data_IF_292419460830
#
_entry.id   IF_292419460830
#
_cell.length_a   1.000
_cell.length_b   1.000
_cell.length_c   1.000
_cell.angle_alpha   90.00
_cell.angle_beta   90.00
_cell.angle_gamma   90.00
#
_symmetry.space_group_name_H-M   'P 1'
#
loop_
_entity.id
_entity.type
_entity.pdbx_description
1 polymer ?
#
# COMPACT_ATOMS: atom_id res chain seq x y z
N UNK A 1 22.66 3.87 0.84
CA UNK A 1 21.60 3.73 0.56
C UNK A 1 20.63 3.88 1.37
N UNK A 2 19.12 4.95 1.27
CA UNK A 2 18.69 5.07 2.10
C UNK A 2 17.57 3.65 2.40
N UNK A 3 17.06 3.43 3.24
CA UNK A 3 16.20 2.26 3.40
C UNK A 3 14.72 2.44 2.78
N UNK A 4 14.26 1.10 2.06
CA UNK A 4 12.89 1.44 1.39
C UNK A 4 11.58 1.84 2.31
N UNK A 5 11.10 3.19 1.45
CA UNK A 5 9.56 3.96 2.14
C UNK A 5 8.64 3.19 1.82
N UNK A 6 7.74 2.66 2.93
CA UNK A 6 6.52 2.39 3.08
C UNK A 6 5.54 3.05 3.38
N UNK A 7 4.52 3.82 2.43
CA UNK A 7 3.38 4.08 2.61
C UNK A 7 2.36 3.38 3.00
N UNK A 8 1.37 3.17 4.27
CA UNK A 8 0.58 2.71 4.45
C UNK A 8 -0.79 3.76 4.85
N UNK A 9 -1.76 3.15 3.74
CA UNK A 9 -2.90 3.86 3.64
C UNK A 9 -4.49 3.05 4.23
N UNK A 10 -4.94 3.24 5.59
CA UNK A 10 -6.05 2.63 5.97
C UNK A 10 -6.67 3.55 7.25
N UNK A 11 -7.87 3.47 7.52
CA UNK A 11 -8.37 4.42 8.29
C UNK A 11 -8.40 3.58 9.52
N UNK A 12 -8.43 2.35 9.60
CA UNK A 12 -8.54 1.56 10.98
C UNK A 12 -7.07 1.61 11.88
N UNK A 13 -7.28 2.32 12.91
CA UNK A 13 -5.93 2.56 14.00
C UNK A 13 -4.83 1.09 14.26
N UNK A 14 -5.57 0.58 14.30
CA UNK A 14 -5.04 -1.10 15.05
C UNK A 14 -3.94 -1.57 13.75
N UNK A 15 -4.89 -1.43 12.32
CA UNK A 15 -3.96 -2.35 11.30
C UNK A 15 -2.63 -1.21 11.29
N UNK A 16 -2.87 0.03 11.19
CA UNK A 16 -1.94 1.13 10.84
C UNK A 16 -1.08 1.28 11.87
N UNK A 17 -1.17 0.80 13.79
CA UNK A 17 -0.26 0.62 14.09
C UNK A 17 0.63 -1.03 14.04
N UNK A 18 -0.32 -1.57 13.75
CA UNK A 18 0.35 -2.99 13.50
C UNK A 18 1.26 -3.15 12.60
N UNK A 19 0.99 -2.49 11.42
CA UNK A 19 2.02 -2.32 10.50
C UNK A 19 3.36 -1.28 10.09
N UNK A 20 2.68 -0.62 10.80
CA UNK A 20 3.97 0.73 11.26
C UNK A 20 5.10 0.17 11.78
N UNK A 21 4.44 -0.66 13.33
CA UNK A 21 5.32 -1.65 13.88
C UNK A 21 6.31 -2.38 13.31
N UNK A 22 5.62 -3.40 12.46
CA UNK A 22 6.61 -4.47 11.79
C UNK A 22 7.13 -4.37 10.52
N UNK A 23 7.10 -2.76 9.83
CA UNK A 23 7.87 -1.96 8.78
C UNK A 23 8.58 -1.33 9.53
N UNK A 24 8.59 -1.02 10.10
CA UNK A 24 9.65 0.02 11.42
C UNK A 24 10.86 -1.12 11.89
N UNK A 25 10.52 -2.19 12.10
CA UNK A 25 10.99 -3.00 12.65
C UNK A 25 12.24 -3.90 11.85
N UNK A 26 11.38 -3.81 10.73
CA UNK A 26 12.24 -4.51 9.34
C UNK A 26 12.86 -3.52 8.99
N UNK A 27 13.40 -1.97 9.52
CA UNK A 27 14.37 -1.08 9.00
C UNK A 27 13.86 -0.80 7.86
N UNK A 28 12.35 -0.59 7.68
CA UNK A 28 12.21 0.62 6.44
C UNK A 28 11.41 1.86 7.26
N UNK A 29 11.86 3.05 5.89
CA UNK A 29 11.00 4.11 6.29
C UNK A 29 9.45 4.24 6.30
N UNK A 30 8.75 4.62 7.25
CA UNK A 30 6.99 4.95 7.11
C UNK A 30 6.69 5.56 7.32
N UNK A 31 5.36 5.78 6.17
CA UNK A 31 4.39 7.17 6.37
C UNK A 31 3.48 6.42 6.01
N UNK A 32 2.29 7.77 6.88
CA UNK A 32 0.77 7.24 6.89
C UNK A 32 -0.15 7.90 6.76
N UNK A 33 -0.78 7.37 5.53
CA UNK A 33 -1.67 7.99 5.48
C UNK A 33 -3.29 7.40 5.90
N UNK A 34 -4.52 8.43 6.63
CA UNK A 34 -5.54 7.96 7.18
C UNK A 34 -6.47 7.33 5.86
N UNK A 35 -6.48 8.01 5.14
CA UNK A 35 -7.67 8.58 3.77
C UNK A 35 -7.78 8.49 2.61
N UNK A 36 -8.27 8.38 1.86
CA UNK A 36 -7.73 8.60 0.16
C UNK A 36 -7.24 10.03 -0.08
N UNK A 37 -7.74 10.82 0.24
CA UNK A 37 -7.01 12.53 0.23
C UNK A 37 -5.75 12.50 0.62
N UNK A 38 -5.32 12.38 1.82
CA UNK A 38 -3.98 12.09 2.37
C UNK A 38 -3.21 10.94 1.78
N UNK A 39 -3.43 10.04 1.14
CA UNK A 39 -2.89 9.38 0.16
C UNK A 39 -2.38 9.98 -1.07
N UNK A 40 -3.51 10.71 -1.90
CA UNK A 40 -3.38 11.33 -3.14
C UNK A 40 -1.85 12.25 -2.47
N UNK A 41 -2.37 12.60 -1.70
CA UNK A 41 -1.25 14.07 -1.17
C UNK A 41 0.22 13.48 -1.05
N UNK A 42 0.41 12.73 -0.35
CA UNK A 42 1.69 11.88 0.10
C UNK A 42 1.94 11.29 -0.97
N UNK A 43 1.83 10.77 -2.28
CA UNK A 43 2.22 10.08 -3.34
C UNK A 43 2.19 11.07 -4.44
N UNK A 44 1.77 12.72 -4.39
CA UNK A 44 2.23 13.28 -4.73
C UNK A 44 3.20 14.11 -4.84
N UNK A 45 3.94 14.05 -3.31
CA UNK A 45 4.77 14.88 -2.87
C UNK A 45 6.31 13.99 -2.58
N UNK A 46 5.29 12.60 -2.41
CA UNK A 46 6.96 11.46 -2.10
C UNK A 46 7.08 10.00 -2.87
N UNK A 47 8.43 9.86 -3.16
CA UNK A 47 8.13 8.54 -3.83
C UNK A 47 8.42 7.12 -3.03
N UNK A 48 7.67 6.25 -3.04
CA UNK A 48 7.32 5.34 -2.20
C UNK A 48 8.00 4.10 -2.80
N UNK A 49 8.40 3.22 -2.17
CA UNK A 49 8.77 1.89 -2.69
C UNK A 49 7.67 0.69 -2.88
N UNK A 50 7.16 0.91 -1.85
CA UNK A 50 5.58 0.12 -1.61
C UNK A 50 4.39 0.64 -0.95
N UNK A 51 3.36 1.02 -1.18
CA UNK A 51 2.01 1.60 -1.10
C UNK A 51 1.16 0.29 -0.51
N UNK A 52 1.02 0.09 0.54
CA UNK A 52 -0.34 -0.45 1.25
C UNK A 52 -1.57 -0.36 1.48
N UNK A 53 -2.64 -0.25 0.95
CA UNK A 53 -3.61 0.60 0.48
C UNK A 53 -4.99 0.10 0.68
N UNK A 54 -5.28 0.41 1.67
CA UNK A 54 -7.22 -0.28 2.06
C UNK A 54 -7.97 0.62 0.73
N UNK A 55 -9.16 -0.06 0.33
CA UNK A 55 -9.92 0.07 -0.82
C UNK A 55 -11.14 1.17 -0.20
N UNK A 56 -11.47 0.62 1.06
CA UNK A 56 -12.76 1.02 1.83
C UNK A 56 -12.27 2.27 2.41
N UNK A 57 -12.01 3.67 1.95
CA UNK A 57 -12.16 4.55 2.63
C UNK A 57 -13.35 6.04 1.98
N UNK A 58 -13.54 6.55 3.31
CA UNK A 58 -15.30 7.64 2.75
C UNK A 58 -14.80 9.05 1.78
N UNK A 59 -13.83 9.06 1.31
CA UNK A 59 -13.75 10.05 0.65
C UNK A 59 -13.68 9.72 -1.04
N UNK A 60 -11.75 9.28 -0.84
CA UNK A 60 -11.25 8.72 -2.20
C UNK A 60 -11.25 6.80 -1.78
N UNK A 61 -11.36 5.94 -2.82
CA UNK A 61 -11.22 4.83 -2.54
C UNK A 61 -9.95 4.55 -2.80
N UNK A 62 -9.32 3.45 -2.71
CA UNK A 62 -8.34 2.69 -3.14
C UNK A 62 -7.54 2.76 -4.42
N UNK A 63 -9.06 2.16 -5.32
CA UNK A 63 -8.94 2.16 -6.55
C UNK A 63 -8.32 3.37 -7.34
N UNK A 64 -9.26 3.83 -6.99
CA UNK A 64 -8.70 5.97 -7.35
C UNK A 64 -7.23 6.31 -7.46
N UNK A 65 -7.16 6.05 -5.64
CA UNK A 65 -5.55 6.12 -5.04
C UNK A 65 -4.33 5.39 -6.42
N UNK A 66 -4.64 3.96 -6.66
CA UNK A 66 -3.90 3.52 -7.00
C UNK A 66 -3.66 3.83 -8.95
N UNK A 67 -4.93 4.22 -9.66
CA UNK A 67 -4.87 4.63 -10.56
C UNK A 67 -4.56 5.61 -10.87
N UNK A 68 -4.64 6.56 -9.98
CA UNK A 68 -3.77 8.17 -9.52
C UNK A 68 -2.19 7.51 -9.89
N UNK A 69 -1.60 7.16 -9.23
CA UNK A 69 -0.09 6.55 -8.66
C UNK A 69 0.38 6.55 -10.24
N UNK A 70 -0.35 5.34 -10.62
CA UNK A 70 -0.18 4.61 -11.87
C UNK A 70 -0.01 5.93 -13.31
N UNK A 71 -0.48 7.08 -13.55
CA UNK A 71 -0.85 7.61 -14.04
C UNK A 71 0.59 8.52 -14.15
N UNK A 72 1.19 8.91 -12.70
CA UNK A 72 2.79 9.22 -12.71
C UNK A 72 3.56 9.35 -13.34
N UNK A 73 4.41 9.17 -14.01
CA UNK A 73 5.52 8.52 -14.56
C UNK A 73 6.50 8.33 -13.57
N UNK A 74 6.37 9.62 -12.90
CA UNK A 74 8.17 9.52 -11.77
C UNK A 74 7.18 8.59 -10.87
N UNK A 75 6.23 8.10 -10.63
CA UNK A 75 5.74 7.31 -9.27
C UNK A 75 4.96 5.83 -9.78
N UNK A 76 4.82 5.45 -11.03
CA UNK A 76 4.47 4.35 -11.55
C UNK A 76 5.29 3.28 -11.33
N UNK A 77 6.90 3.14 -10.19
CA UNK A 77 7.64 2.28 -10.35
C UNK A 77 6.86 1.33 -8.74
N UNK A 78 6.21 2.52 -8.25
CA UNK A 78 6.07 2.15 -6.69
C UNK A 78 5.18 1.07 -6.99
N UNK A 79 5.27 0.11 -5.77
CA UNK A 79 4.91 -1.50 -5.69
C UNK A 79 2.96 -0.71 -4.96
N UNK A 80 1.87 -1.85 -5.46
CA UNK A 80 0.84 -1.58 -4.83
C UNK A 80 0.17 -2.66 -4.28
N UNK A 81 -0.31 -2.62 -2.73
CA UNK A 81 -0.90 -4.05 -2.26
C UNK A 81 -1.93 -3.26 -1.41
N UNK A 82 -2.86 -3.89 -1.79
CA UNK A 82 -4.55 -3.62 -1.82
C UNK A 82 -4.57 -4.49 -0.17
N UNK A 83 -5.08 -3.90 0.46
CA UNK A 83 -4.96 -4.18 2.13
C UNK A 83 -6.97 -4.01 2.01
N UNK A 84 -7.44 -5.57 1.93
CA UNK A 84 -9.47 -4.95 2.00
C UNK A 84 -10.43 -6.45 2.55
N UNK A 85 -11.10 -5.94 3.38
CA UNK A 85 -11.69 -6.39 3.66
C UNK A 85 -12.87 -7.63 2.40
N UNK A 86 -12.91 -6.22 1.15
CA UNK A 86 -13.59 -6.96 0.02
C UNK A 86 -12.56 -8.08 -0.51
N UNK A 87 -13.34 -8.83 -0.83
CA UNK A 87 -12.53 -10.72 -0.94
C UNK A 87 -13.41 -11.49 -2.16
N UNK A 88 -14.11 -10.67 -3.34
CA UNK A 88 -14.79 -11.33 -4.07
C UNK A 88 -14.60 -11.02 -5.03
N UNK A 89 -14.42 -12.34 -6.42
CA UNK A 89 -13.29 -12.18 -7.33
C UNK A 89 -13.24 -10.84 -8.17
N UNK A 90 -14.62 -9.90 -8.56
CA UNK A 90 -14.95 -9.01 -9.32
C UNK A 90 -13.83 -7.86 -8.47
N UNK A 91 -14.14 -7.96 -7.05
CA UNK A 91 -12.90 -6.58 -6.15
C UNK A 91 -11.18 -6.68 -6.27
N UNK A 92 -10.90 -7.97 -6.67
CA UNK A 92 -9.69 -8.59 -6.28
C UNK A 92 -9.39 -8.00 -8.37
N UNK A 93 -10.36 -8.29 -8.96
CA UNK A 93 -9.98 -8.17 -10.52
C UNK A 93 -10.18 -6.73 -10.97
N UNK A 94 -10.58 -5.63 -10.36
CA UNK A 94 -10.55 -4.34 -10.44
C UNK A 94 -9.86 -3.79 -9.57
N UNK A 95 -8.54 -4.22 -8.57
CA UNK A 95 -7.57 -3.78 -7.97
C UNK A 95 -6.58 -4.51 -8.95
N UNK A 96 -6.40 -5.37 -10.01
CA UNK A 96 -5.24 -5.75 -10.72
C UNK A 96 -5.73 -5.05 -11.44
N UNK A 97 -6.49 -4.39 -12.38
CA UNK A 97 -7.58 -3.43 -13.60
C UNK A 97 -6.66 -2.44 -12.97
N UNK A 98 -6.43 -1.83 -11.54
CA UNK A 98 -6.30 -0.49 -11.39
C UNK A 98 -4.99 -0.35 -11.06
N UNK A 99 -4.02 -1.46 -11.55
CA UNK A 99 -2.97 -1.67 -11.20
C UNK A 99 -2.02 -2.14 -10.01
N UNK A 100 -3.04 -2.69 -9.15
CA UNK A 100 -2.28 -3.27 -8.11
C UNK A 100 -1.09 -4.19 -8.34
N UNK A 101 -0.32 -4.45 -7.49
CA UNK A 101 0.85 -5.44 -7.79
C UNK A 101 0.14 -7.01 -6.96
N UNK A 102 -0.17 -6.88 -5.87
CA UNK A 102 -1.18 -7.46 -5.15
C UNK A 102 -1.97 -7.36 -4.53
N UNK A 103 -2.97 -8.46 -4.15
CA UNK A 103 -4.47 -8.09 -3.29
C UNK A 103 -4.50 -9.01 -2.28
N UNK A 104 -4.53 -8.62 -1.01
CA UNK A 104 -4.31 -9.28 0.04
C UNK A 104 -5.58 -9.58 0.72
N UNK A 105 -6.65 -10.25 0.61
CA UNK A 105 -8.00 -9.81 1.80
C UNK A 105 -7.48 -9.89 3.01
N UNK A 106 -8.34 -9.13 3.76
CA UNK A 106 -8.47 -9.09 5.38
C UNK A 106 -9.67 -10.17 5.75
N UNK A 107 -9.08 -10.61 6.87
CA UNK A 107 -8.17 -10.82 7.86
C UNK A 107 -6.60 -11.51 7.55
N UNK A 108 -5.57 -10.74 7.65
CA UNK A 108 -4.38 -11.49 6.81
C UNK A 108 -3.09 -11.69 7.93
N UNK A 109 -2.35 -12.60 7.58
CA UNK A 109 -1.41 -12.81 8.50
C UNK A 109 -0.29 -11.55 7.65
N UNK A 110 -0.34 -11.17 9.30
CA UNK A 110 1.48 -10.18 9.27
C UNK A 110 2.41 -10.66 8.64
N UNK A 111 2.96 -11.88 9.19
CA UNK A 111 3.87 -12.65 8.79
C UNK A 111 4.28 -12.59 7.36
N UNK A 112 2.79 -13.14 6.35
CA UNK A 112 2.98 -13.62 5.07
C UNK A 112 2.60 -12.68 4.50
N UNK A 113 1.95 -10.84 4.89
CA UNK A 113 2.20 -9.80 4.08
C UNK A 113 3.51 -8.79 4.61
N UNK A 114 4.53 -9.13 5.52
CA UNK A 114 6.02 -8.90 5.45
C UNK A 114 6.74 -9.81 4.42
N UNK A 115 6.62 -10.50 4.26
CA UNK A 115 7.27 -12.00 3.11
C UNK A 115 7.01 -10.89 1.92
N UNK A 116 5.48 -10.59 1.62
CA UNK A 116 5.50 -10.18 -0.16
C UNK A 116 5.67 -8.80 0.35
N UNK A 117 5.62 -8.15 0.98
CA UNK A 117 6.58 -6.58 0.63
C UNK A 117 7.94 -7.19 0.50
N UNK A 118 8.62 -8.00 1.20
CA UNK A 118 10.03 -8.25 0.89
C UNK A 118 10.14 -8.59 -0.28
N UNK A 119 9.58 -9.84 -0.94
CA UNK A 119 9.60 -9.98 -2.40
C UNK A 119 9.44 -8.89 -3.27
N UNK A 120 8.48 -7.89 -3.00
CA UNK A 120 8.13 -6.77 -4.10
C UNK A 120 9.31 -5.74 -4.03
N UNK A 121 9.84 -5.37 -2.76
CA UNK A 121 11.11 -4.38 -2.73
C UNK A 121 12.69 -5.25 -4.12
N UNK A 122 13.39 -4.39 -4.39
CA UNK A 122 13.99 -4.86 -4.73
C UNK A 122 15.57 -5.47 -3.74
N UNK A 123 16.24 -6.47 -4.31
CA UNK A 123 16.99 -7.16 -3.59
C UNK A 123 18.06 -6.05 -2.88
N UNK A 124 18.50 -6.37 -1.76
CA UNK A 124 19.39 -5.54 -0.75
C UNK A 124 20.72 -5.78 -1.32
N UNK A 125 21.66 -4.80 -2.40
CA UNK A 125 22.56 -5.08 -2.44
C UNK A 125 23.64 -5.81 -1.08
#
# INVERSE_FOLDING_TARGET
>A
MEPPHILIVDDEPNIVMSLEFLMRKAGYRVSIARNGTEALEAVDQTAFDVVILDIMMPDVDGYQVCRHLRQRPDRAGSRVIFLSAKSREADIEKGYEAGADLYVPKPFSTRQLMQQVQQLLPPSA
#
